data_IF_219472948067
#
_entry.id   IF_219472948067
#
_cell.length_a   1.000
_cell.length_b   1.000
_cell.length_c   1.000
_cell.angle_alpha   90.00
_cell.angle_beta   90.00
_cell.angle_gamma   90.00
#
_symmetry.space_group_name_H-M   'P 1'
#
loop_
_entity.id
_entity.type
_entity.pdbx_description
1 polymer ?
#
# COMPACT_ATOMS: atom_id res chain seq x y z
N UNK A 1 16.91 11.75 3.24
CA UNK A 1 16.04 10.65 4.29
C UNK A 1 15.10 11.04 4.33
N UNK A 2 13.73 10.74 4.09
CA UNK A 2 13.07 11.59 4.83
C UNK A 2 12.62 10.63 6.10
N UNK A 3 12.80 10.64 7.47
CA UNK A 3 12.67 9.92 8.44
C UNK A 3 11.07 9.63 8.63
N UNK A 4 10.56 9.08 8.45
CA UNK A 4 8.66 8.81 8.83
C UNK A 4 8.52 9.59 10.46
N UNK A 5 8.30 10.30 10.70
CA UNK A 5 7.79 10.51 12.18
C UNK A 5 6.39 10.31 12.62
N UNK A 6 6.18 9.97 13.99
CA UNK A 6 4.82 9.91 14.18
C UNK A 6 4.15 10.67 14.18
N UNK A 7 2.82 11.11 14.05
CA UNK A 7 2.14 12.04 13.34
C UNK A 7 1.35 12.76 15.10
N UNK A 8 1.17 11.54 15.46
CA UNK A 8 0.02 11.81 16.49
C UNK A 8 0.75 11.01 18.25
N UNK A 9 -0.20 11.07 19.43
CA UNK A 9 0.29 10.40 20.33
C UNK A 9 1.42 11.40 21.25
N UNK A 10 1.87 10.12 22.10
CA UNK A 10 3.15 10.59 23.13
C UNK A 10 3.93 11.31 22.28
N UNK A 11 4.08 10.07 21.88
CA UNK A 11 5.81 10.41 20.65
C UNK A 11 5.43 11.09 19.67
N UNK A 12 4.64 12.25 19.08
CA UNK A 12 4.15 12.95 17.86
C UNK A 12 5.93 13.85 17.69
N UNK A 13 5.92 13.71 16.59
CA UNK A 13 6.98 14.40 15.69
C UNK A 13 8.32 13.42 15.81
N UNK A 14 8.37 12.54 16.85
CA UNK A 14 10.15 11.67 16.80
C UNK A 14 10.04 10.70 15.77
N UNK A 15 11.12 10.23 14.99
CA UNK A 15 11.30 9.54 14.11
C UNK A 15 10.37 8.15 14.29
N UNK A 16 9.90 7.11 13.82
CA UNK A 16 9.46 6.27 14.38
C UNK A 16 10.79 4.80 15.12
N UNK A 17 11.92 5.08 13.88
CA UNK A 17 12.82 4.34 15.04
C UNK A 17 13.14 4.58 16.14
N UNK A 18 12.94 5.89 16.66
CA UNK A 18 13.28 5.84 17.96
C UNK A 18 12.07 6.23 19.02
N UNK A 19 11.23 5.45 18.99
CA UNK A 19 9.80 4.81 19.20
C UNK A 19 9.93 3.35 20.06
N UNK A 20 9.48 3.51 20.82
CA UNK A 20 9.76 1.83 21.77
C UNK A 20 9.36 0.92 20.74
N UNK A 21 9.66 -0.05 20.69
CA UNK A 21 8.35 -1.08 19.57
C UNK A 21 7.10 -1.33 20.66
N UNK A 22 7.07 -1.49 22.24
CA UNK A 22 6.04 -1.52 22.56
C UNK A 22 4.69 -0.87 22.05
N UNK A 23 4.93 0.55 22.27
CA UNK A 23 4.38 1.64 21.74
C UNK A 23 3.86 1.35 20.05
N UNK A 24 4.95 1.26 19.16
CA UNK A 24 4.23 0.85 18.36
C UNK A 24 3.61 -0.35 17.91
N UNK A 25 3.94 -1.27 18.63
CA UNK A 25 2.83 -2.30 18.01
C UNK A 25 1.28 -2.42 19.13
N UNK A 26 1.34 -1.71 20.02
CA UNK A 26 0.19 -0.83 20.60
C UNK A 26 -0.85 -0.24 19.74
N UNK A 27 0.36 0.90 18.97
CA UNK A 27 -0.25 1.13 17.61
C UNK A 27 -1.22 0.68 16.91
N UNK A 28 -0.71 -0.46 15.91
CA UNK A 28 -1.37 -1.08 15.32
C UNK A 28 -2.30 -2.00 15.44
N UNK A 29 -2.54 -2.24 16.50
CA UNK A 29 -3.48 -2.94 17.55
C UNK A 29 -4.67 -1.81 17.56
N UNK A 30 -4.56 -0.82 18.63
CA UNK A 30 -5.41 -0.16 18.65
C UNK A 30 -5.83 1.44 17.75
N UNK A 31 -5.04 1.86 16.92
CA UNK A 31 -4.90 2.79 16.10
C UNK A 31 -5.95 2.50 14.95
N UNK A 32 -6.99 2.23 14.64
CA UNK A 32 -7.49 1.74 13.43
C UNK A 32 -7.56 2.85 12.29
N UNK A 33 -7.66 4.57 12.69
CA UNK A 33 -7.48 5.29 11.89
C UNK A 33 -6.25 5.68 11.25
N UNK A 34 -5.40 4.53 10.97
CA UNK A 34 -3.57 5.61 10.90
C UNK A 34 -3.23 5.50 9.11
N UNK A 35 -2.96 6.03 8.78
CA UNK A 35 -2.49 6.09 7.34
C UNK A 35 -1.69 4.02 6.90
N UNK A 36 -2.42 3.50 5.58
CA UNK A 36 -1.63 2.52 5.03
C UNK A 36 -0.37 2.48 5.09
N UNK A 37 0.24 3.68 4.69
CA UNK A 37 1.93 3.92 4.71
C UNK A 37 2.67 3.58 6.11
N UNK A 38 2.19 4.92 7.02
CA UNK A 38 2.46 4.64 8.46
C UNK A 38 2.19 3.00 9.13
N UNK A 39 1.26 2.36 9.16
CA UNK A 39 0.77 0.77 9.35
C UNK A 39 2.31 0.34 8.86
N UNK A 40 2.48 0.39 7.47
CA UNK A 40 3.18 -0.68 6.58
C UNK A 40 4.73 -0.14 7.20
N UNK A 41 5.21 0.89 7.47
CA UNK A 41 6.51 1.54 8.22
C UNK A 41 6.77 0.88 9.55
N UNK A 42 5.53 0.96 10.18
CA UNK A 42 5.66 0.18 11.70
C UNK A 42 5.63 -1.05 12.09
N UNK A 43 4.57 -1.54 10.55
CA UNK A 43 5.17 -3.57 10.88
C UNK A 43 6.37 -3.71 10.26
N UNK A 44 6.94 -2.82 9.62
CA UNK A 44 8.76 -3.34 9.18
C UNK A 44 9.17 -2.90 10.06
N UNK A 45 9.20 -1.93 11.24
CA UNK A 45 10.03 -1.47 11.78
C UNK A 45 10.23 -2.58 13.52
N UNK A 46 8.96 -3.22 13.17
CA UNK A 46 8.68 -3.96 14.28
C UNK A 46 9.32 -5.47 13.88
N UNK A 47 9.10 -5.96 12.79
CA UNK A 47 9.06 -7.61 12.07
C UNK A 47 10.79 -6.91 10.68
N UNK A 48 11.60 -6.85 11.14
CA UNK A 48 13.06 -6.16 10.10
C UNK A 48 12.92 -7.71 9.90
N UNK A 49 13.07 -7.95 8.60
CA UNK A 49 13.51 -9.19 7.70
C UNK A 49 12.31 -10.05 7.62
N UNK A 50 10.89 -9.48 7.90
CA UNK A 50 9.70 -10.07 7.24
C UNK A 50 9.81 -9.94 5.60
N UNK A 51 9.47 -10.96 5.01
CA UNK A 51 9.21 -10.79 3.57
C UNK A 51 7.50 -10.06 3.61
N UNK A 52 7.18 -9.10 2.91
CA UNK A 52 6.08 -8.87 2.75
C UNK A 52 5.52 -10.06 2.26
N UNK A 53 4.26 -10.24 3.15
CA UNK A 53 3.19 -11.44 3.57
C UNK A 53 3.01 -12.01 1.81
N UNK A 54 3.50 -13.67 2.03
CA UNK A 54 3.07 -14.34 0.65
C UNK A 54 2.05 -13.83 0.33
N UNK A 55 1.73 -13.30 -0.70
CA UNK A 55 0.70 -13.31 -1.20
C UNK A 55 0.03 -11.03 -1.27
N UNK A 56 0.91 -10.93 -0.60
CA UNK A 56 0.74 -8.93 -0.75
C UNK A 56 0.29 -8.67 -2.20
N UNK A 57 -0.43 -7.72 -2.55
CA UNK A 57 -0.85 -7.00 -3.71
C UNK A 57 0.58 -6.03 -4.06
N UNK A 58 2.18 -5.89 -4.29
CA UNK A 58 2.99 -4.76 -4.66
C UNK A 58 2.25 -4.11 -6.24
N UNK A 59 2.61 -2.57 -6.06
CA UNK A 59 2.42 -1.76 -6.73
C UNK A 59 3.37 -2.43 -8.23
N UNK A 60 4.14 -3.29 -8.37
CA UNK A 60 4.12 -3.83 -9.27
C UNK A 60 3.61 -4.87 -9.83
N UNK A 61 3.09 -5.63 -9.35
CA UNK A 61 2.18 -6.89 -9.26
C UNK A 61 0.84 -6.52 -10.29
N UNK A 62 0.58 -4.97 -9.47
CA UNK A 62 -0.37 -3.97 -10.38
C UNK A 62 -0.46 -3.81 -11.46
N UNK A 63 0.64 -2.94 -11.47
CA UNK A 63 1.45 -2.19 -13.05
C UNK A 63 1.55 -3.90 -13.54
N UNK A 64 1.88 -4.81 -13.63
CA UNK A 64 1.75 -5.98 -14.18
C UNK A 64 0.53 -6.44 -15.15
N UNK A 65 -0.31 -6.42 -14.02
CA UNK A 65 -1.75 -6.96 -14.05
C UNK A 65 -2.76 -5.86 -14.97
N UNK A 66 -2.25 -4.64 -14.76
CA UNK A 66 -2.70 -3.74 -16.24
C UNK A 66 -2.56 -3.78 -17.46
N UNK A 67 -1.22 -3.77 -17.01
CA UNK A 67 -0.31 -3.70 -18.89
C UNK A 67 -0.94 -4.75 -19.51
N UNK A 68 -0.89 -6.19 -18.99
CA UNK A 68 -1.51 -7.55 -19.67
C UNK A 68 -2.94 -7.18 -20.27
N UNK A 69 -4.07 -6.78 -19.10
CA UNK A 69 -5.43 -6.37 -19.59
C UNK A 69 -5.39 -5.68 -20.43
N UNK A 70 -4.50 -4.19 -20.49
CA UNK A 70 -4.97 -3.18 -21.33
C UNK A 70 -4.49 -3.63 -22.87
N UNK A 71 -3.60 -4.45 -22.71
CA UNK A 71 -3.18 -4.97 -24.01
C UNK A 71 -4.41 -5.77 -24.67
N UNK A 72 -5.32 -6.68 -23.91
CA UNK A 72 -5.90 -7.47 -24.08
C UNK A 72 -7.42 -6.97 -24.34
N UNK A 73 -7.72 -5.94 -23.83
CA UNK A 73 -9.10 -5.56 -24.00
C UNK A 73 -9.38 -4.10 -24.48
N UNK A 74 -8.08 -3.44 -25.28
CA UNK A 74 -7.83 -2.24 -25.92
C UNK A 74 -8.54 -2.45 -26.93
N UNK A 75 -9.57 -1.04 -26.95
CA UNK A 75 -10.48 -1.19 -28.16
C UNK A 75 -9.72 -1.24 -29.52
N UNK A 76 -8.31 -0.53 -30.00
CA UNK A 76 -8.15 -0.79 -31.24
C UNK A 76 -7.43 -2.38 -31.15
N UNK A 77 -7.48 -2.95 -30.56
CA UNK A 77 -7.02 -4.32 -30.81
C UNK A 77 -8.53 -5.49 -30.62
N UNK A 78 -9.57 -5.22 -30.75
CA UNK A 78 -10.72 -5.68 -30.73
C UNK A 78 -11.31 -6.08 -29.13
N UNK A 79 -10.87 -5.07 -28.49
CA UNK A 79 -11.89 -5.17 -27.32
C UNK A 79 -12.24 -4.22 -27.33
N UNK A 80 -13.11 -3.53 -26.18
CA UNK A 80 -14.35 -2.37 -26.31
C UNK A 80 -13.76 -0.94 -25.21
N UNK A 81 -14.45 -0.12 -24.88
CA UNK A 81 -14.19 0.85 -24.04
C UNK A 81 -14.88 0.36 -23.02
N UNK A 82 -15.85 -0.32 -23.03
CA UNK A 82 -16.49 -0.59 -21.24
C UNK A 82 -15.17 -1.57 -20.53
N UNK A 83 -14.46 -2.79 -21.41
CA UNK A 83 -13.75 -3.22 -21.11
C UNK A 83 -12.67 -3.18 -20.63
N UNK A 84 -12.26 -1.61 -20.92
CA UNK A 84 -11.17 -0.88 -20.81
C UNK A 84 -11.74 -0.22 -19.76
N UNK A 85 -12.45 0.38 -19.29
CA UNK A 85 -13.42 1.09 -18.22
C UNK A 85 -12.74 0.09 -16.99
N UNK A 86 -13.39 -0.97 -17.51
CA UNK A 86 -13.47 -2.09 -16.24
C UNK A 86 -12.26 -2.69 -15.92
N UNK A 87 -11.51 -2.41 -16.70
CA UNK A 87 -9.57 -3.12 -16.45
C UNK A 87 -8.98 -1.39 -15.66
N UNK A 88 -9.84 -0.34 -15.75
CA UNK A 88 -9.00 0.88 -14.97
C UNK A 88 -9.44 1.08 -13.23
N UNK A 89 -10.85 0.38 -13.60
CA UNK A 89 -11.43 0.65 -12.46
C UNK A 89 -10.88 -0.74 -11.40
N UNK A 90 -10.15 -1.77 -11.69
CA UNK A 90 -10.12 -2.67 -11.01
C UNK A 90 -8.51 -2.79 -10.84
N UNK A 91 -7.31 -1.82 -11.86
CA UNK A 91 -6.36 -1.04 -11.14
C UNK A 91 -6.41 -0.50 -9.99
N UNK A 92 -7.28 0.45 -10.22
CA UNK A 92 -7.55 1.61 -8.48
C UNK A 92 -7.77 0.71 -7.51
N UNK A 93 -9.02 -0.28 -7.58
CA UNK A 93 -9.13 -1.31 -6.37
C UNK A 93 -7.52 -2.12 -6.02
N UNK A 94 -7.12 -2.47 -7.10
CA UNK A 94 -5.54 -3.18 -6.68
C UNK A 94 -4.06 -2.62 -5.98
N UNK A 95 -4.38 -1.16 -6.83
CA UNK A 95 -3.77 0.18 -5.77
C UNK A 95 -3.94 -0.13 -4.41
N UNK A 96 -5.15 0.79 -4.54
CA UNK A 96 -5.56 0.65 -3.06
C UNK A 96 -5.06 -0.35 -2.13
N UNK A 97 -5.76 -1.62 -2.53
CA UNK A 97 -5.25 -2.91 -1.93
C UNK A 97 -3.66 -2.97 -0.84
N UNK A 98 -2.69 -2.57 -2.62
CA UNK A 98 -1.72 -2.50 -1.89
C UNK A 98 -1.05 -1.63 -1.43
N UNK A 99 -1.60 -0.52 -0.73
CA UNK A 99 -1.02 0.30 0.04
C UNK A 99 -0.73 1.82 -0.69
N UNK A 100 -1.30 1.58 -2.08
CA UNK A 100 -0.48 2.86 -2.66
C UNK A 100 -2.33 3.74 -2.86
N UNK A 101 -1.66 5.14 -2.01
CA UNK A 101 -2.56 5.96 -2.86
C UNK A 101 -3.00 6.27 -4.25
N UNK A 102 -4.56 6.09 -4.57
CA UNK A 102 -4.75 6.08 -5.90
C UNK A 102 -4.47 7.75 -6.13
N UNK A 103 -3.96 7.77 -7.30
CA UNK A 103 -3.48 9.17 -8.01
C UNK A 103 -4.44 10.25 -8.41
#
# INVERSE_FOLDING_TARGET
MDCTRMPFGKHRGRPLSEIPADYLRWVVDNCHNISPRLRAEITQLLNPGAEPPAGSLTTSVCNQWYRTMAVRFHPDKGGSHEAMKAVNAGRELLLQLAGGDAA
#
